data_IF_404671409630
#
_entry.id   IF_404671409630
#
_cell.length_a   1.000
_cell.length_b   1.000
_cell.length_c   1.000
_cell.angle_alpha   90.00
_cell.angle_beta   90.00
_cell.angle_gamma   90.00
#
_symmetry.space_group_name_H-M   'P 1'
#
loop_
_entity.id
_entity.type
_entity.pdbx_description
1 polymer ?
#
# COMPACT_ATOMS: atom_id res chain seq x y z
N UNK A 1 13.89 4.53 19.85
CA UNK A 1 14.31 6.56 18.84
C UNK A 1 13.01 6.35 18.36
N UNK A 2 12.42 5.38 17.32
CA UNK A 2 11.31 5.43 16.46
C UNK A 2 9.96 5.45 17.24
N UNK A 3 9.86 4.78 18.73
CA UNK A 3 8.65 5.24 19.50
C UNK A 3 8.54 5.91 20.28
N UNK A 4 9.71 6.78 20.11
CA UNK A 4 9.12 8.39 21.08
C UNK A 4 9.20 9.02 19.84
N UNK A 5 9.57 9.13 18.69
CA UNK A 5 9.49 10.14 17.37
C UNK A 5 7.90 9.93 16.99
N UNK A 6 7.39 8.66 16.83
CA UNK A 6 5.84 8.34 16.81
C UNK A 6 4.85 8.98 17.91
N UNK A 7 5.66 8.73 19.15
CA UNK A 7 4.77 9.72 20.39
C UNK A 7 4.77 11.27 20.31
N UNK A 8 5.82 11.50 19.46
CA UNK A 8 6.16 12.96 19.53
C UNK A 8 5.06 13.59 18.18
N UNK A 9 5.04 12.87 17.21
CA UNK A 9 4.58 13.38 15.44
C UNK A 9 2.83 13.04 16.05
N UNK A 10 2.54 12.28 16.81
CA UNK A 10 0.75 12.19 17.56
C UNK A 10 0.80 13.52 18.18
N UNK A 11 1.62 14.06 18.95
CA UNK A 11 1.00 14.81 19.94
C UNK A 11 0.95 16.44 19.73
N UNK A 12 2.03 16.68 18.56
CA UNK A 12 1.96 17.29 17.37
C UNK A 12 0.91 17.45 16.34
N UNK A 13 0.42 16.31 15.98
CA UNK A 13 -0.65 16.60 15.24
C UNK A 13 -2.25 16.48 15.86
N UNK A 14 -2.06 16.45 16.94
CA UNK A 14 -2.57 16.64 18.35
C UNK A 14 -3.61 18.31 18.43
N UNK A 15 -2.23 18.47 18.83
CA UNK A 15 -2.09 20.05 19.26
C UNK A 15 -2.55 21.20 17.81
N UNK A 16 -2.06 20.81 16.87
CA UNK A 16 -2.77 21.48 15.54
C UNK A 16 -4.24 21.55 15.26
N UNK A 17 -4.68 19.67 15.62
CA UNK A 17 -5.74 19.76 15.30
C UNK A 17 -7.11 20.41 16.52
N UNK A 18 -6.13 20.59 17.55
CA UNK A 18 -7.10 21.79 18.53
C UNK A 18 -6.87 23.29 18.10
N UNK A 19 -5.56 23.57 17.90
CA UNK A 19 -5.54 24.80 17.09
C UNK A 19 -6.51 25.03 15.44
N UNK A 20 -6.44 23.98 14.58
CA UNK A 20 -7.71 24.12 13.91
C UNK A 20 -9.16 23.71 14.20
N UNK A 21 -9.49 23.68 15.42
CA UNK A 21 -10.77 23.48 16.09
C UNK A 21 -11.64 24.54 16.33
N UNK A 22 -10.38 25.67 17.33
CA UNK A 22 -11.00 26.75 17.60
C UNK A 22 -12.29 26.79 18.74
N UNK A 23 -12.29 25.94 19.24
CA UNK A 23 -12.66 25.32 20.65
C UNK A 23 -12.69 26.41 21.91
N UNK A 24 -12.85 27.57 21.87
CA UNK A 24 -12.88 28.50 22.97
C UNK A 24 -14.37 27.81 23.87
N UNK A 25 -13.62 27.14 24.82
CA UNK A 25 -14.98 27.03 26.27
C UNK A 25 -15.33 28.15 26.75
N UNK A 26 -16.67 28.45 26.22
CA UNK A 26 -17.22 29.59 26.96
C UNK A 26 -18.56 29.81 26.71
N UNK A 27 -19.81 28.76 27.57
CA UNK A 27 -21.15 29.17 27.77
C UNK A 27 -21.95 29.87 26.43
N UNK A 28 -22.87 28.73 26.95
CA UNK A 28 -24.34 28.93 25.95
C UNK A 28 -24.82 30.01 25.56
N UNK A 29 -25.00 30.44 24.39
CA UNK A 29 -25.82 31.81 24.11
C UNK A 29 -26.12 31.69 22.83
N UNK A 30 -27.30 31.34 22.50
CA UNK A 30 -28.21 31.33 20.98
C UNK A 30 -28.04 32.75 20.90
N UNK A 31 -28.17 33.26 19.38
CA UNK A 31 -28.25 33.63 18.11
C UNK A 31 -27.88 33.94 16.73
N UNK A 32 -28.68 33.56 15.80
CA UNK A 32 -29.29 34.23 14.65
C UNK A 32 -28.09 34.68 13.82
N UNK A 33 -27.68 34.22 12.73
CA UNK A 33 -26.94 34.62 11.72
C UNK A 33 -27.31 35.72 10.89
N UNK A 34 -27.24 37.21 10.96
CA UNK A 34 -28.05 38.01 10.25
C UNK A 34 -26.91 39.35 10.25
N UNK A 35 -26.79 40.05 9.19
CA UNK A 35 -26.07 41.68 8.82
C UNK A 35 -25.00 41.70 9.74
N UNK A 36 -23.87 41.66 8.47
CA UNK A 36 -22.40 43.00 8.94
C UNK A 36 -22.13 42.98 7.31
N UNK A 37 -22.08 43.62 6.65
CA UNK A 37 -22.14 44.60 5.83
C UNK A 37 -22.61 46.02 5.95
N UNK A 38 -21.63 47.12 6.73
CA UNK A 38 -21.49 48.50 6.97
C UNK A 38 -20.72 49.19 7.69
N UNK A 39 -19.85 48.32 8.00
CA UNK A 39 -18.75 48.99 9.09
C UNK A 39 -16.98 49.21 8.59
N UNK A 40 -16.73 49.39 7.14
CA UNK A 40 -15.69 49.85 6.79
C UNK A 40 -15.15 51.17 5.86
N UNK A 41 -16.32 51.76 6.10
CA UNK A 41 -16.64 53.12 5.54
C UNK A 41 -17.06 54.74 6.17
N UNK A 42 -15.89 54.71 7.02
CA UNK A 42 -15.65 56.50 7.29
C UNK A 42 -13.57 56.18 8.45
N UNK A 43 -13.28 57.62 7.70
CA UNK A 43 -11.61 57.69 7.97
C UNK A 43 -10.93 56.90 7.10
N UNK A 44 -9.71 58.12 6.69
CA UNK A 44 -9.54 59.59 6.27
C UNK A 44 -9.06 59.88 4.73
N UNK A 45 -9.43 61.25 4.49
CA UNK A 45 -9.79 61.87 3.40
C UNK A 45 -7.79 62.64 3.12
N UNK A 46 -7.08 62.32 2.31
CA UNK A 46 -6.63 63.49 1.45
C UNK A 46 -5.67 63.02 0.54
N UNK A 47 -6.05 63.58 -0.38
CA UNK A 47 -5.51 64.14 -1.62
C UNK A 47 -4.78 63.41 -2.41
N UNK A 48 -4.95 62.98 -3.77
CA UNK A 48 -3.93 63.00 -4.70
C UNK A 48 -5.06 62.94 -5.65
N UNK A 49 -4.79 64.20 -7.24
CA UNK A 49 -5.81 64.05 -7.97
C UNK A 49 -5.14 63.14 -9.30
N UNK A 50 -5.27 62.19 -9.56
CA UNK A 50 -4.85 61.62 -10.53
C UNK A 50 -5.99 60.53 -11.47
N UNK A 51 -6.85 61.72 -12.33
CA UNK A 51 -7.60 60.99 -12.95
C UNK A 51 -7.69 60.28 -14.23
N UNK A 52 -7.22 59.48 -14.30
CA UNK A 52 -7.35 58.28 -14.90
C UNK A 52 -8.94 57.47 -15.03
N UNK A 53 -9.56 58.40 -15.79
CA UNK A 53 -10.57 57.15 -16.41
C UNK A 53 -10.09 56.49 -16.93
N UNK A 54 -10.11 55.44 -16.21
CA UNK A 54 -9.95 53.70 -16.82
C UNK A 54 -12.06 53.55 -17.15
N UNK A 55 -11.75 53.95 -18.33
CA UNK A 55 -12.51 53.36 -19.20
C UNK A 55 -12.82 51.33 -18.77
N UNK A 56 -14.10 51.67 -18.07
CA UNK A 56 -14.56 50.02 -18.00
C UNK A 56 -15.01 49.50 -19.23
N UNK A 57 -13.55 49.03 -19.50
CA UNK A 57 -14.05 48.10 -20.77
C UNK A 57 -14.95 47.27 -20.24
N UNK A 58 -16.14 47.08 -20.89
CA UNK A 58 -17.38 45.83 -21.05
C UNK A 58 -16.74 45.16 -21.61
N UNK A 59 -15.52 44.31 -20.90
CA UNK A 59 -15.04 42.76 -21.21
C UNK A 59 -16.44 41.96 -21.45
N UNK A 60 -16.97 41.98 -22.75
CA UNK A 60 -18.18 40.96 -23.20
C UNK A 60 -17.25 39.49 -22.67
N UNK A 61 -18.07 38.94 -21.64
CA UNK A 61 -17.82 37.61 -21.26
C UNK A 61 -18.06 37.06 -22.20
N UNK A 62 -17.74 36.58 -23.16
CA UNK A 62 -18.13 35.60 -24.22
C UNK A 62 -18.67 34.52 -24.11
N UNK A 63 -19.91 34.48 -23.97
CA UNK A 63 -19.97 33.61 -23.15
C UNK A 63 -20.11 31.90 -23.64
N UNK A 64 -18.91 31.41 -23.54
CA UNK A 64 -18.22 29.98 -24.12
C UNK A 64 -19.21 29.11 -23.49
N UNK A 65 -19.79 28.65 -24.37
CA UNK A 65 -20.96 27.20 -24.12
C UNK A 65 -20.08 26.72 -23.99
N UNK A 66 -19.45 26.04 -22.92
CA UNK A 66 -18.83 24.86 -23.20
C UNK A 66 -19.59 23.44 -22.82
N UNK A 67 -19.62 22.77 -24.28
CA UNK A 67 -20.31 21.93 -24.19
C UNK A 67 -19.64 20.67 -23.11
N UNK A 68 -19.34 20.09 -22.24
CA UNK A 68 -19.48 18.90 -21.20
C UNK A 68 -19.31 17.41 -22.25
N UNK A 69 -18.45 17.47 -22.62
CA UNK A 69 -18.29 15.79 -23.03
C UNK A 69 -18.79 15.06 -21.97
N UNK A 70 -19.84 14.07 -22.69
CA UNK A 70 -20.36 12.96 -22.44
C UNK A 70 -18.92 12.10 -21.11
N UNK A 71 -17.54 11.83 -21.19
CA UNK A 71 -16.27 11.60 -20.27
C UNK A 71 -16.89 12.63 -19.13
N UNK A 72 -16.56 13.96 -19.72
CA UNK A 72 -16.26 14.71 -18.96
C UNK A 72 -17.30 15.12 -17.61
N UNK A 73 -18.44 14.69 -17.94
CA UNK A 73 -19.60 14.89 -16.98
C UNK A 73 -19.54 13.39 -16.03
N UNK A 74 -18.77 12.70 -16.47
CA UNK A 74 -18.62 10.83 -15.56
C UNK A 74 -17.79 11.45 -14.85
N UNK A 75 -16.55 11.99 -15.32
CA UNK A 75 -15.32 12.28 -14.35
C UNK A 75 -15.72 13.38 -13.19
N UNK A 76 -16.55 14.13 -13.67
CA UNK A 76 -17.13 15.41 -12.31
C UNK A 76 -18.20 14.24 -11.80
N UNK A 77 -19.33 13.60 -12.09
CA UNK A 77 -19.73 12.30 -11.64
C UNK A 77 -19.31 11.78 -10.22
N UNK A 78 -18.01 11.63 -11.00
CA UNK A 78 -16.75 10.64 -9.74
C UNK A 78 -16.80 11.27 -8.86
N UNK A 79 -16.37 12.61 -8.61
CA UNK A 79 -16.31 13.70 -7.98
C UNK A 79 -16.84 13.63 -7.05
N UNK A 80 -17.87 14.45 -7.63
CA UNK A 80 -19.57 15.01 -6.63
C UNK A 80 -20.45 13.78 -6.43
N UNK A 81 -19.84 12.65 -6.56
CA UNK A 81 -20.93 11.28 -5.55
C UNK A 81 -20.46 11.39 -4.11
N UNK A 82 -21.26 11.67 -3.34
CA UNK A 82 -21.44 12.12 -1.96
C UNK A 82 -21.09 10.68 -0.79
N UNK A 83 -20.82 9.44 -2.03
CA UNK A 83 -20.40 8.58 -1.52
C UNK A 83 -19.29 7.92 -2.24
N UNK A 84 -18.38 8.64 -2.59
CA UNK A 84 -16.91 8.22 -3.18
C UNK A 84 -16.51 8.11 -2.52
N UNK A 85 -15.83 8.77 -1.41
CA UNK A 85 -15.09 8.83 -0.26
C UNK A 85 -15.22 7.07 0.43
N UNK A 86 -16.34 6.86 0.28
CA UNK A 86 -16.26 5.09 0.60
C UNK A 86 -16.38 3.78 -0.18
N UNK A 87 -15.97 4.48 -1.85
CA UNK A 87 -15.64 3.39 -2.80
C UNK A 87 -14.40 3.21 -3.27
N UNK A 88 -13.60 4.40 -3.41
CA UNK A 88 -12.63 4.36 -4.38
C UNK A 88 -11.44 4.74 -3.78
N UNK A 89 -11.14 4.88 -2.61
CA UNK A 89 -9.80 5.27 -1.85
C UNK A 89 -9.37 4.21 -1.02
N UNK A 90 -8.67 2.88 -1.24
CA UNK A 90 -7.90 2.04 -1.09
C UNK A 90 -7.22 2.73 -0.49
N UNK A 91 -7.03 2.85 1.28
CA UNK A 91 -6.13 3.60 1.99
C UNK A 91 -4.89 3.27 1.78
N UNK A 92 -4.36 4.44 2.21
CA UNK A 92 -2.63 4.33 1.90
C UNK A 92 -2.28 2.92 2.64
N UNK A 93 -2.29 2.69 4.00
CA UNK A 93 -2.46 1.49 4.58
C UNK A 93 -2.84 0.35 4.24
N UNK A 94 -3.79 0.18 3.08
CA UNK A 94 -4.38 -0.54 2.25
C UNK A 94 -3.49 -1.35 1.19
N UNK A 95 -2.84 -0.19 0.43
CA UNK A 95 -1.71 -0.16 -0.93
C UNK A 95 -0.40 -0.49 -0.52
N UNK A 96 -0.24 -0.07 1.14
CA UNK A 96 0.99 -0.49 1.86
C UNK A 96 1.42 -1.98 2.26
N UNK A 97 0.19 -2.37 2.63
CA UNK A 97 -0.33 -3.93 3.15
C UNK A 97 -0.21 -4.82 1.54
N UNK A 98 -0.92 -4.00 0.95
CA UNK A 98 -0.84 -4.84 -0.26
C UNK A 98 0.93 -4.88 -1.21
N UNK A 99 1.38 -3.72 -1.27
CA UNK A 99 2.54 -3.79 -1.54
C UNK A 99 4.23 -4.80 -1.00
N UNK A 100 4.00 -4.75 0.26
CA UNK A 100 4.63 -5.53 1.35
C UNK A 100 4.22 -6.96 1.12
N UNK A 101 2.88 -7.37 0.99
CA UNK A 101 2.72 -9.09 0.61
C UNK A 101 3.26 -9.16 -0.98
N UNK A 102 3.16 -8.01 -1.64
CA UNK A 102 3.94 -8.22 -3.19
C UNK A 102 5.66 -8.90 -3.04
N UNK A 103 5.81 -7.86 -1.92
CA UNK A 103 7.49 -7.96 -2.05
C UNK A 103 7.83 -9.26 -1.31
N UNK A 104 7.20 -9.17 0.06
CA UNK A 104 7.78 -10.86 0.46
C UNK A 104 7.37 -12.28 0.22
N UNK A 105 6.52 -12.10 -1.25
CA UNK A 105 6.38 -13.41 -2.15
C UNK A 105 7.35 -13.11 -3.44
N UNK A 106 7.73 -12.26 -3.56
CA UNK A 106 8.77 -12.58 -4.25
C UNK A 106 10.26 -12.40 -3.68
N UNK A 107 10.29 -12.28 -2.54
CA UNK A 107 11.60 -11.94 -2.08
C UNK A 107 11.94 -13.25 -1.07
N UNK A 108 10.96 -14.32 -0.94
CA UNK A 108 10.72 -15.44 -0.85
C UNK A 108 11.20 -16.43 -1.82
N UNK A 109 10.48 -16.19 -2.92
CA UNK A 109 10.91 -16.24 -4.23
C UNK A 109 12.12 -16.88 -4.35
N UNK A 110 12.52 -15.49 -4.54
CA UNK A 110 14.02 -15.22 -4.71
C UNK A 110 15.12 -16.17 -4.10
N UNK A 111 14.48 -15.98 -2.67
CA UNK A 111 15.75 -16.73 -1.72
C UNK A 111 15.29 -18.21 -1.40
N UNK A 112 14.24 -18.48 -1.81
CA UNK A 112 14.29 -19.93 -2.36
C UNK A 112 15.00 -20.36 -3.65
N UNK A 113 15.02 -19.79 -4.65
CA UNK A 113 15.60 -19.73 -6.07
C UNK A 113 17.45 -19.51 -5.48
N UNK A 114 17.77 -18.64 -4.68
CA UNK A 114 18.92 -18.57 -4.25
C UNK A 114 19.62 -20.01 -3.45
N UNK A 115 18.98 -20.55 -2.60
CA UNK A 115 18.91 -21.09 -1.90
C UNK A 115 19.43 -22.25 -2.50
N UNK A 116 18.57 -22.58 -3.77
CA UNK A 116 18.23 -23.95 -5.10
C UNK A 116 19.26 -23.93 -5.67
N UNK A 117 19.99 -22.74 -5.75
CA UNK A 117 21.53 -22.70 -6.84
C UNK A 117 22.36 -22.73 -6.01
N UNK A 118 22.49 -22.05 -4.79
CA UNK A 118 23.63 -22.71 -3.61
C UNK A 118 23.67 -24.10 -3.43
N UNK A 119 22.81 -24.87 -2.92
CA UNK A 119 22.61 -26.35 -2.78
C UNK A 119 22.99 -26.94 -3.92
N UNK A 120 22.40 -26.50 -5.04
CA UNK A 120 22.69 -27.49 -6.16
C UNK A 120 24.23 -27.46 -6.87
N UNK A 121 24.98 -26.83 -6.38
CA UNK A 121 26.33 -25.90 -6.79
C UNK A 121 27.09 -26.66 -5.28
N UNK A 122 26.59 -26.79 -4.39
CA UNK A 122 27.33 -27.52 -3.37
C UNK A 122 27.11 -29.20 -3.47
N UNK A 123 26.34 -29.69 -4.16
CA UNK A 123 25.64 -31.09 -4.30
C UNK A 123 26.24 -31.95 -6.09
N UNK A 124 26.22 -30.66 -7.06
CA UNK A 124 26.90 -31.21 -8.47
C UNK A 124 25.40 -31.28 -8.85
N UNK A 125 24.12 -30.68 -7.85
CA UNK A 125 22.48 -31.06 -8.62
C UNK A 125 22.58 -29.93 -9.62
N UNK A 126 21.28 -30.28 -10.41
CA UNK A 126 20.94 -29.12 -11.01
C UNK A 126 19.81 -28.52 -10.38
N UNK A 127 19.80 -27.09 -10.31
CA UNK A 127 18.70 -26.18 -9.69
C UNK A 127 17.21 -27.14 -9.67
N UNK A 128 16.84 -27.34 -10.77
CA UNK A 128 15.51 -28.48 -10.74
C UNK A 128 15.68 -29.75 -10.27
N UNK A 129 16.43 -30.35 -10.08
CA UNK A 129 16.55 -31.90 -9.42
C UNK A 129 16.58 -31.63 -8.16
N UNK A 130 17.27 -30.54 -7.52
CA UNK A 130 17.15 -29.93 -6.06
C UNK A 130 15.87 -29.60 -5.78
N UNK A 131 14.68 -28.93 -6.20
CA UNK A 131 13.43 -28.53 -6.16
C UNK A 131 12.90 -29.52 -6.00
N UNK A 132 12.83 -30.36 -6.87
CA UNK A 132 12.44 -32.21 -6.72
C UNK A 132 12.70 -32.63 -5.84
N UNK A 133 13.65 -32.82 -5.59
CA UNK A 133 13.91 -33.60 -4.14
C UNK A 133 13.38 -32.93 -2.66
N UNK A 134 13.64 -31.54 -2.87
CA UNK A 134 12.58 -30.91 -1.74
C UNK A 134 11.40 -30.98 -1.97
N UNK A 135 9.95 -31.13 -2.81
CA UNK A 135 9.16 -31.60 -3.52
C UNK A 135 9.17 -33.07 -2.59
N UNK A 136 9.72 -33.91 -2.45
CA UNK A 136 9.81 -35.10 -2.73
C UNK A 136 9.84 -35.53 -1.48
N UNK A 137 10.70 -34.62 -0.14
CA UNK A 137 10.85 -34.88 1.38
C UNK A 137 9.64 -34.07 1.30
N UNK A 138 9.11 -33.07 1.38
CA UNK A 138 7.51 -32.46 1.38
C UNK A 138 6.58 -33.78 1.37
N UNK A 139 6.58 -34.68 0.16
CA UNK A 139 5.53 -35.82 0.44
C UNK A 139 5.46 -36.61 1.48
N UNK A 140 7.21 -37.06 1.51
CA UNK A 140 7.17 -37.99 2.34
C UNK A 140 7.08 -37.83 3.78
N UNK A 141 6.97 -36.83 4.17
CA UNK A 141 6.67 -36.41 5.50
C UNK A 141 5.30 -36.90 5.52
N UNK A 142 4.10 -36.60 4.92
CA UNK A 142 2.80 -36.90 4.61
C UNK A 142 2.36 -38.45 4.66
N UNK A 143 3.47 -38.95 4.17
CA UNK A 143 3.12 -40.46 3.52
C UNK A 143 3.03 -41.52 4.38
N UNK A 144 2.03 -42.55 3.98
CA UNK A 144 1.68 -43.55 5.34
C UNK A 144 1.24 -44.72 3.98
N UNK A 145 0.71 -44.85 2.90
CA UNK A 145 1.03 -46.15 2.12
C UNK A 145 0.71 -45.69 0.27
N UNK A 146 0.88 -46.26 -0.73
CA UNK A 146 1.09 -46.39 -1.83
C UNK A 146 2.09 -46.58 -2.25
N UNK A 147 2.35 -45.93 -3.86
CA UNK A 147 3.77 -46.50 -5.00
C UNK A 147 4.19 -44.92 -4.20
N UNK A 148 5.83 -44.90 -3.96
CA UNK A 148 6.90 -44.42 -3.86
C UNK A 148 6.92 -43.01 -4.94
N UNK A 149 7.05 -42.62 -4.96
CA UNK A 149 7.76 -41.29 -5.98
C UNK A 149 9.04 -42.00 -6.85
N UNK A 150 9.15 -42.60 -8.49
CA UNK A 150 10.05 -42.86 -8.99
C UNK A 150 11.30 -42.07 -8.22
N UNK A 151 10.86 -40.62 -8.32
CA UNK A 151 12.38 -39.82 -7.96
C UNK A 151 13.20 -40.88 -6.83
N UNK A 152 12.52 -41.04 -5.62
CA UNK A 152 12.77 -41.67 -4.53
C UNK A 152 13.64 -42.86 -4.54
N UNK A 153 13.30 -43.80 -5.84
CA UNK A 153 13.55 -45.02 -5.73
C UNK A 153 15.21 -45.21 -6.12
N UNK A 154 15.25 -44.04 -7.31
CA UNK A 154 16.72 -43.69 -7.94
C UNK A 154 18.21 -43.28 -6.98
N UNK A 155 17.55 -42.75 -5.68
CA UNK A 155 18.65 -42.20 -5.01
C UNK A 155 19.68 -43.20 -4.62
N UNK A 156 19.68 -44.52 -4.16
CA UNK A 156 20.26 -45.42 -4.04
C UNK A 156 21.46 -45.52 -5.18
N UNK A 157 20.72 -45.26 -6.18
CA UNK A 157 22.27 -45.93 -7.45
C UNK A 157 22.61 -44.23 -7.39
N UNK A 158 22.44 -43.42 -7.17
CA UNK A 158 22.99 -42.18 -7.41
C UNK A 158 24.45 -41.68 -6.70
N UNK A 159 25.53 -41.44 -6.89
CA UNK A 159 27.41 -41.22 -6.33
C UNK A 159 27.21 -40.53 -5.15
N UNK A 160 25.94 -39.54 -5.11
CA UNK A 160 25.83 -38.66 -4.08
C UNK A 160 24.46 -38.50 -3.38
N UNK A 161 24.01 -39.57 -3.19
CA UNK A 161 22.50 -40.15 -2.68
C UNK A 161 22.52 -39.47 -0.99
N UNK A 162 23.86 -39.59 -0.63
CA UNK A 162 23.95 -38.62 1.24
C UNK A 162 23.05 -37.00 0.79
N UNK A 163 24.34 -36.37 0.00
CA UNK A 163 23.85 -35.06 -0.27
C UNK A 163 22.22 -35.34 -0.50
N UNK A 164 21.78 -35.64 -1.67
CA UNK A 164 20.36 -35.72 -1.78
C UNK A 164 19.21 -36.29 -0.45
N UNK A 165 19.68 -37.27 0.27
CA UNK A 165 19.05 -37.41 1.44
C UNK A 165 18.72 -36.19 2.20
N UNK A 166 20.22 -35.55 2.29
CA UNK A 166 20.14 -34.20 3.05
C UNK A 166 19.14 -33.48 2.46
N UNK A 167 18.81 -33.04 1.29
CA UNK A 167 18.33 -31.91 0.81
C UNK A 167 16.87 -32.41 0.99
N UNK A 168 16.38 -33.90 1.22
CA UNK A 168 14.53 -34.68 1.30
C UNK A 168 14.66 -34.30 2.78
N UNK A 169 15.29 -33.82 3.74
CA UNK A 169 15.06 -33.93 5.50
C UNK A 169 14.78 -34.91 5.43
N UNK A 170 15.54 -36.07 6.06
CA UNK A 170 15.17 -37.32 6.19
C UNK A 170 14.53 -37.43 7.23
N UNK A 171 14.84 -36.34 8.06
CA UNK A 171 14.39 -36.63 9.53
C UNK A 171 12.94 -36.36 9.89
N UNK A 172 12.29 -35.76 8.80
CA UNK A 172 11.27 -34.96 8.80
C UNK A 172 10.26 -36.02 8.39
N UNK A 173 10.30 -36.89 7.94
CA UNK A 173 9.71 -38.72 7.11
C UNK A 173 8.88 -39.03 8.36
N UNK A 174 7.60 -39.07 7.97
CA UNK A 174 6.66 -39.74 9.10
C UNK A 174 7.21 -41.38 9.44
N UNK A 175 7.05 -41.84 10.39
CA UNK A 175 8.08 -42.60 11.30
C UNK A 175 7.79 -43.97 10.70
N UNK A 176 7.49 -44.33 9.17
CA UNK A 176 7.69 -45.65 8.89
C UNK A 176 8.32 -45.77 7.42
N UNK A 177 9.51 -45.05 8.02
CA UNK A 177 10.66 -44.99 7.02
C UNK A 177 11.87 -46.26 7.58
N UNK A 178 11.47 -47.35 7.18
CA UNK A 178 12.39 -48.74 7.49
C UNK A 178 13.70 -48.45 8.12
N UNK A 179 14.18 -48.54 9.18
CA UNK A 179 15.28 -49.20 9.40
C UNK A 179 16.39 -49.75 8.38
#
# INVERSE_FOLDING_TARGET
>A
KILKEAKLQRLEMEREAEERSGVSRKGSSSYSVKTAITNAAKKSAKDDSDSDEEEARDGYVEDYEYEVSAEDERILQTFLDPNAESKSAKTLSDIIAEKLREREHVQEDFDFRANSQATAAATGLSEKAVEVYKQVGSFLSRYKSGSVPKAFKIIPNLSNWEEILYITDYDSWSVQAPA
#
